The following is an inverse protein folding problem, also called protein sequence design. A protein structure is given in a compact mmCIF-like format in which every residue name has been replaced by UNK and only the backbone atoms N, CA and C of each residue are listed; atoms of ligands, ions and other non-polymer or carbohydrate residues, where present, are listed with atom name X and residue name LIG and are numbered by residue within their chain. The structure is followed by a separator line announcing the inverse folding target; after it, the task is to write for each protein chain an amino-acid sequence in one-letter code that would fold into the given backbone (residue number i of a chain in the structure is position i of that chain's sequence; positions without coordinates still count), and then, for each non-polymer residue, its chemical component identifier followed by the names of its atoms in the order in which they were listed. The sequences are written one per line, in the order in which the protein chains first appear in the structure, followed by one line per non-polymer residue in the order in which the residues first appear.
data_IF_244710905015
#
_entry.id   IF_244710905015
#
_cell.length_a   1.000
_cell.length_b   1.000
_cell.length_c   1.000
_cell.angle_alpha   90.00
_cell.angle_beta   90.00
_cell.angle_gamma   90.00
#
_symmetry.space_group_name_H-M   'P 1'
#
loop_
_entity.id
_entity.type
_entity.pdbx_description
1 polymer ?
#
# COMPACT_ATOMS: atom_id res chain seq x y z
N UNK A 1 -15.67 9.54 13.99
CA UNK A 1 -16.58 9.91 13.33
C UNK A 1 -16.70 9.01 12.30
N UNK A 2 -18.04 7.93 11.72
CA UNK A 2 -17.95 7.20 10.47
C UNK A 2 -18.57 7.80 9.53
N UNK A 3 -17.68 7.67 8.10
CA UNK A 3 -18.11 8.49 6.76
C UNK A 3 -18.97 7.38 6.75
N UNK A 4 -20.33 7.75 6.61
CA UNK A 4 -21.25 7.15 5.55
C UNK A 4 -20.68 6.06 4.72
N UNK A 5 -21.04 4.95 4.77
CA UNK A 5 -20.77 4.05 3.24
C UNK A 5 -21.28 4.59 2.01
N UNK A 6 -22.57 5.15 1.97
CA UNK A 6 -23.12 5.89 0.52
C UNK A 6 -22.16 6.91 0.60
N UNK A 7 -21.75 7.28 1.45
CA UNK A 7 -20.60 8.68 0.69
C UNK A 7 -19.60 8.31 0.62
N UNK A 8 -18.58 7.41 0.58
CA UNK A 8 -17.55 6.54 0.69
C UNK A 8 -17.83 5.75 -1.10
N UNK A 9 -19.13 5.12 -1.42
CA UNK A 9 -19.58 4.20 -2.48
C UNK A 9 -19.80 5.19 -3.70
N UNK A 10 -20.55 6.31 -3.60
CA UNK A 10 -20.70 7.44 -4.03
C UNK A 10 -19.63 8.36 -4.69
N UNK A 11 -18.74 8.88 -3.96
CA UNK A 11 -17.73 9.90 -4.53
C UNK A 11 -16.99 8.91 -5.35
N UNK A 12 -16.15 7.92 -4.57
CA UNK A 12 -15.09 6.87 -5.23
C UNK A 12 -15.92 6.53 -6.49
N UNK A 13 -16.57 5.43 -6.22
CA UNK A 13 -17.29 5.29 -7.98
C UNK A 13 -17.86 5.93 -8.50
N UNK A 14 -18.08 7.31 -8.02
CA UNK A 14 -18.76 8.44 -9.44
C UNK A 14 -17.70 8.96 -9.80
N UNK A 15 -16.76 8.69 -9.46
CA UNK A 15 -15.44 9.31 -10.16
C UNK A 15 -15.13 8.26 -10.90
N UNK A 16 -14.66 7.05 -10.44
CA UNK A 16 -14.42 6.22 -10.98
C UNK A 16 -14.86 6.35 -12.35
N UNK A 17 -16.52 5.98 -12.56
CA UNK A 17 -17.54 5.95 -13.70
C UNK A 17 -17.32 7.08 -14.71
N UNK A 18 -16.81 8.33 -13.89
CA UNK A 18 -16.97 9.46 -15.29
C UNK A 18 -15.51 9.06 -15.52
N UNK A 19 -14.53 8.98 -14.97
CA UNK A 19 -12.24 9.05 -15.68
C UNK A 19 -12.20 8.14 -16.23
N UNK A 20 -12.96 6.58 -15.86
CA UNK A 20 -12.09 5.98 -16.43
C UNK A 20 -12.90 5.01 -17.90
N UNK A 21 -13.87 5.31 -18.18
CA UNK A 21 -14.14 5.17 -19.64
C UNK A 21 -13.51 5.35 -20.72
N UNK A 22 -13.16 7.59 -20.68
CA UNK A 22 -12.49 7.35 -21.82
C UNK A 22 -10.86 6.81 -22.05
N UNK A 23 -10.30 6.21 -20.85
CA UNK A 23 -9.35 6.22 -20.76
C UNK A 23 -9.54 4.44 -21.23
N UNK A 24 -10.06 3.62 -21.27
CA UNK A 24 -10.18 2.27 -21.19
C UNK A 24 -9.63 1.65 -22.54
N UNK A 25 -8.80 2.30 -23.70
CA UNK A 25 -7.65 2.05 -24.62
C UNK A 25 -6.63 1.51 -23.86
N UNK A 26 -6.63 2.77 -23.08
CA UNK A 26 -5.03 2.94 -22.18
C UNK A 26 -4.52 2.52 -21.25
N UNK A 27 -6.05 1.78 -20.66
CA UNK A 27 -5.81 0.81 -19.51
C UNK A 27 -5.22 -0.29 -19.78
N UNK A 28 -3.95 -0.55 -18.62
CA UNK A 28 -3.83 -2.35 -18.72
C UNK A 28 -4.14 -2.76 -17.39
N UNK A 29 -4.88 -3.99 -17.11
CA UNK A 29 -5.12 -4.18 -16.49
C UNK A 29 -3.67 -5.39 -15.22
N UNK A 30 -3.55 -5.43 -14.31
CA UNK A 30 -2.25 -5.94 -13.17
C UNK A 30 -3.54 -7.05 -12.49
N UNK A 31 -3.17 -8.56 -12.63
CA UNK A 31 -3.93 -9.24 -11.85
C UNK A 31 -2.94 -9.68 -10.96
N UNK A 32 -1.48 -10.04 -11.40
CA UNK A 32 -0.44 -10.56 -10.58
C UNK A 32 0.88 -9.13 -10.60
N UNK A 33 1.82 -9.99 -9.26
CA UNK A 33 3.11 -9.15 -9.73
C UNK A 33 3.67 -9.19 -11.41
N UNK A 34 4.26 -7.61 -11.37
CA UNK A 34 4.58 -7.81 -13.19
C UNK A 34 5.44 -6.89 -13.00
N UNK A 35 6.61 -6.87 -13.80
CA UNK A 35 7.36 -5.45 -14.42
C UNK A 35 6.53 -5.37 -15.63
N UNK A 36 6.37 -3.79 -15.62
CA UNK A 36 5.55 -2.94 -16.01
C UNK A 36 6.39 -2.09 -17.26
N UNK A 37 8.01 -1.65 -16.88
CA UNK A 37 8.52 -1.24 -17.39
C UNK A 37 10.19 -1.45 -16.40
N UNK A 38 11.41 -1.69 -17.25
CA UNK A 38 12.62 -1.97 -16.18
C UNK A 38 12.66 -1.71 -14.98
N UNK A 39 13.23 -2.04 -13.95
CA UNK A 39 13.01 -1.97 -12.77
C UNK A 39 11.46 -1.28 -12.22
N UNK A 40 10.81 -1.33 -12.36
CA UNK A 40 9.23 -0.74 -11.71
C UNK A 40 8.17 -2.21 -11.97
N UNK A 41 7.91 -2.44 -10.91
CA UNK A 41 7.42 -3.80 -10.42
C UNK A 41 6.05 -3.38 -9.97
N UNK A 42 4.54 -3.88 -10.18
CA UNK A 42 3.43 -3.70 -9.87
C UNK A 42 3.57 -4.79 -8.43
N UNK A 43 2.85 -4.48 -7.73
CA UNK A 43 2.61 -5.75 -6.58
C UNK A 43 0.83 -5.95 -6.33
N UNK A 44 0.08 -6.60 -6.75
CA UNK A 44 -1.17 -7.02 -6.16
C UNK A 44 -0.90 -6.34 -4.74
N UNK A 45 -2.15 -5.86 -4.11
CA UNK A 45 -2.08 -5.21 -2.48
C UNK A 45 -3.29 -4.88 -2.26
N UNK A 46 -4.11 -5.81 -2.21
CA UNK A 46 -5.87 -5.48 -2.06
C UNK A 46 -5.96 -5.52 -0.53
N UNK A 47 -7.21 -5.09 -0.20
CA UNK A 47 -7.97 -4.73 0.94
C UNK A 47 -8.17 -3.05 1.25
N UNK A 48 -7.81 -2.35 1.38
CA UNK A 48 -8.19 -1.09 1.40
C UNK A 48 -8.95 -0.76 0.01
N UNK A 49 -8.61 -1.00 -1.04
CA UNK A 49 -9.34 -1.22 -2.53
C UNK A 49 -9.36 -2.71 -3.08
N UNK A 50 -10.65 -3.55 -3.35
CA UNK A 50 -9.72 -4.99 -4.56
C UNK A 50 -9.01 -4.76 -5.15
N UNK A 51 -8.78 -3.47 -5.84
CA UNK A 51 -7.67 -3.63 -6.69
C UNK A 51 -6.59 -2.58 -6.62
N UNK A 52 -6.21 -2.44 -5.24
CA UNK A 52 -5.06 -1.73 -4.73
C UNK A 52 -3.86 -2.59 -5.18
N UNK A 53 -2.68 -1.70 -5.72
CA UNK A 53 -1.34 -2.12 -6.14
C UNK A 53 -0.22 -0.95 -4.72
N UNK A 54 0.52 -1.80 -4.65
CA UNK A 54 2.01 -1.26 -4.54
C UNK A 54 3.01 -1.21 -5.83
N UNK A 55 3.74 -0.70 -5.45
CA UNK A 55 4.98 0.07 -6.66
C UNK A 55 6.50 -0.58 -5.85
N UNK A 56 7.01 -1.80 -6.51
CA UNK A 56 8.46 -1.81 -6.01
C UNK A 56 9.27 -1.17 -7.54
N UNK A 57 10.40 -0.28 -6.79
CA UNK A 57 11.38 0.29 -7.86
C UNK A 57 12.79 -0.22 -7.80
N UNK A 58 13.44 -0.87 -8.48
CA UNK A 58 14.89 -0.97 -8.01
C UNK A 58 15.70 -0.05 -9.25
N UNK A 59 16.45 0.52 -8.71
CA UNK A 59 17.84 0.43 -9.75
C UNK A 59 19.30 0.02 -9.25
N UNK A 60 19.97 -0.50 -9.72
CA UNK A 60 21.29 -1.48 -9.82
C UNK A 60 20.81 -2.01 -8.60
N UNK A 61 21.73 -1.35 -7.09
CA UNK A 61 21.56 -2.22 -5.64
C UNK A 61 20.45 -1.40 -5.00
N UNK A 62 19.70 -0.35 -4.99
CA UNK A 62 18.94 0.46 -4.89
C UNK A 62 17.46 -0.29 -4.96
N UNK A 63 16.63 -0.49 -4.07
CA UNK A 63 15.21 -0.59 -3.87
C UNK A 63 14.20 0.25 -3.32
N UNK A 64 13.39 0.20 -3.50
CA UNK A 64 11.73 1.49 -2.80
C UNK A 64 10.71 0.70 -3.07
N UNK A 65 9.83 0.21 -2.11
CA UNK A 65 8.90 -0.13 -2.00
C UNK A 65 7.75 0.54 -1.51
N UNK A 66 7.20 1.10 -2.90
CA UNK A 66 6.41 2.33 -2.09
C UNK A 66 4.32 1.18 -1.94
N UNK A 67 4.82 1.61 -0.51
CA UNK A 67 3.29 0.85 0.12
C UNK A 67 1.57 1.45 -0.18
N UNK A 68 1.84 2.53 -0.88
CA UNK A 68 0.31 3.39 -0.68
C UNK A 68 -0.82 3.39 0.31
N UNK A 69 -1.97 2.56 0.23
CA UNK A 69 -2.92 3.01 1.05
C UNK A 69 -2.75 1.75 2.09
N UNK A 70 -1.55 0.45 1.11
CA UNK A 70 -1.53 -0.63 2.72
C UNK A 70 -0.76 -0.18 3.75
N UNK A 71 -0.79 0.82 3.73
CA UNK A 71 -0.05 1.35 5.39
C UNK A 71 -0.57 2.75 5.50
N UNK A 72 -1.49 3.07 6.22
CA UNK A 72 -2.33 4.33 6.24
C UNK A 72 -1.66 4.90 7.46
N UNK A 73 -0.68 4.86 8.42
CA UNK A 73 -0.42 5.40 9.89
C UNK A 73 0.87 4.46 10.61
N UNK A 74 1.74 5.14 10.92
CA UNK A 74 2.71 4.28 11.60
C UNK A 74 2.30 3.21 12.94
N UNK A 75 1.53 3.45 13.97
CA UNK A 75 0.34 2.49 14.06
C UNK A 75 -0.28 1.27 13.47
N UNK A 76 -0.49 1.59 12.66
CA UNK A 76 -0.72 -0.21 11.89
C UNK A 76 0.62 -0.81 11.83
N UNK A 77 1.60 -0.53 11.93
CA UNK A 77 3.02 -1.16 12.01
C UNK A 77 2.68 -1.93 13.27
N UNK A 78 2.77 -1.17 14.24
CA UNK A 78 3.31 -1.69 15.68
C UNK A 78 2.20 -2.62 16.15
N UNK A 79 0.69 -2.47 15.58
CA UNK A 79 -0.29 -3.00 15.94
C UNK A 79 -1.38 -3.50 14.71
N UNK A 80 0.07 -4.91 14.25
CA UNK A 80 -0.85 -5.57 13.00
C UNK A 80 -1.66 -5.97 13.47
N UNK A 81 -2.68 -6.05 14.28
CA UNK A 81 -3.71 -6.60 14.36
C UNK A 81 -5.21 -5.71 14.57
N UNK A 82 -4.91 -4.46 14.39
CA UNK A 82 -5.41 -3.12 14.34
C UNK A 82 -6.14 -3.14 13.09
N UNK A 83 -7.47 -2.67 12.58
CA UNK A 83 -8.12 -2.45 11.34
C UNK A 83 -8.55 -0.82 11.29
N UNK A 84 -8.81 -0.43 10.65
CA UNK A 84 -9.02 1.05 10.03
C UNK A 84 -10.18 0.96 9.45
N UNK A 85 -11.44 1.63 9.76
CA UNK A 85 -12.60 2.14 8.61
C UNK A 85 -12.21 2.43 7.17
N UNK A 86 -11.20 2.98 7.00
CA UNK A 86 -10.75 3.62 5.39
C UNK A 86 -10.54 2.24 4.62
N UNK A 87 -10.19 0.73 5.34
CA UNK A 87 -10.15 -0.42 4.26
C UNK A 87 -11.75 -0.68 3.84
N UNK A 88 -11.91 -1.27 2.60
CA UNK A 88 -12.89 -1.84 2.26
C UNK A 88 -13.11 -3.39 2.94
N UNK A 89 -11.87 -3.98 2.72
CA UNK A 89 -11.77 -5.29 3.26
C UNK A 89 -10.61 -5.57 4.41
N UNK A 90 -11.10 -5.31 5.67
CA UNK A 90 -10.39 -5.03 7.02
C UNK A 90 -9.39 -6.15 6.77
N UNK A 91 -9.62 -7.38 6.82
CA UNK A 91 -8.85 -8.20 7.22
C UNK A 91 -8.04 -8.79 5.78
N UNK A 92 -8.66 -8.66 4.79
CA UNK A 92 -7.74 -8.90 3.42
C UNK A 92 -6.34 -7.34 3.42
N UNK A 93 -6.86 -6.63 4.02
CA UNK A 93 -6.14 -5.12 4.23
C UNK A 93 -4.97 -5.10 5.10
N UNK A 94 -5.30 -5.94 6.56
CA UNK A 94 -4.47 -6.52 7.40
C UNK A 94 -3.37 -7.47 7.14
N UNK A 95 -3.72 -8.51 5.86
CA UNK A 95 -3.01 -9.60 5.73
C UNK A 95 -1.87 -9.33 4.56
N UNK A 96 -2.13 -8.83 3.86
CA UNK A 96 -1.53 -7.00 2.83
C UNK A 96 -0.45 -6.77 3.29
N UNK A 97 -1.25 -5.60 4.61
CA UNK A 97 0.12 -4.87 5.15
C UNK A 97 1.35 -5.57 6.20
N UNK A 98 0.89 -7.06 6.32
CA UNK A 98 1.57 -7.78 7.04
C UNK A 98 2.83 -8.68 5.90
N UNK A 99 2.18 -8.73 4.86
CA UNK A 99 2.91 -9.49 3.78
C UNK A 99 4.17 -8.55 3.00
N UNK A 100 3.72 -6.95 3.03
CA UNK A 100 4.18 -6.24 2.57
C UNK A 100 5.46 -5.61 3.32
N UNK A 101 5.31 -5.34 4.27
CA UNK A 101 6.12 -5.28 5.35
C UNK A 101 7.23 -6.22 5.94
N UNK A 102 7.05 -7.28 6.39
CA UNK A 102 7.56 -8.95 6.58
C UNK A 102 9.01 -8.85 5.18
N UNK A 103 7.97 -8.57 3.87
CA UNK A 103 9.04 -8.22 2.13
C UNK A 103 9.93 -7.16 3.05
N UNK A 104 9.11 -5.85 3.10
CA UNK A 104 10.51 -4.77 3.11
C UNK A 104 11.50 -4.97 4.30
N UNK A 105 11.20 -5.65 5.51
CA UNK A 105 12.00 -6.24 6.42
C UNK A 105 13.21 -6.88 5.97
N UNK A 106 12.50 -8.31 5.04
CA UNK A 106 13.55 -8.87 5.22
C UNK A 106 14.43 -8.78 4.22
N UNK A 107 14.13 -8.06 2.85
CA UNK A 107 14.78 -7.31 2.00
C UNK A 107 15.30 -6.13 2.35
N UNK A 108 15.17 -5.85 3.42
CA UNK A 108 16.35 -4.12 3.94
C UNK A 108 15.97 -3.06 2.71
N UNK A 109 14.89 -3.94 2.17
CA UNK A 109 14.14 -2.44 1.13
C UNK A 109 13.68 -0.87 1.61
N UNK A 110 14.26 0.31 1.40
CA UNK A 110 13.36 1.72 1.23
C UNK A 110 11.74 1.48 1.78
N UNK A 111 11.02 1.71 2.58
CA UNK A 111 9.64 2.37 2.09
C UNK A 111 9.29 3.67 2.19
N UNK A 112 8.30 3.84 0.88
CA UNK A 112 7.57 5.14 1.30
C UNK A 112 6.26 4.80 1.18
N UNK A 113 5.50 5.20 2.37
CA UNK A 113 4.29 5.54 3.13
C UNK A 113 3.63 6.75 3.22
N UNK A 114 2.94 7.09 1.99
CA UNK A 114 2.20 8.80 1.39
C UNK A 114 1.78 9.24 2.85
N UNK A 115 1.11 8.57 3.64
CA UNK A 115 0.37 9.18 4.87
C UNK A 115 1.03 8.93 5.90
N UNK A 116 2.57 9.15 6.25
CA UNK A 116 3.10 8.79 7.17
C UNK A 116 4.02 10.31 7.16
N UNK A 117 4.38 10.86 8.38
CA UNK A 117 5.19 12.26 8.73
C UNK A 117 6.13 12.48 7.73
N UNK A 118 6.64 13.22 7.43
CA UNK A 118 7.84 13.54 6.83
C UNK A 118 9.31 13.34 7.25
N UNK A 119 9.70 12.39 7.09
CA UNK A 119 10.02 12.16 5.46
C UNK A 119 9.27 10.63 5.56
N UNK A 120 8.27 10.91 4.58
CA UNK A 120 7.78 9.73 4.40
C UNK A 120 8.39 8.65 3.49
N UNK A 121 9.80 8.37 3.51
CA UNK A 121 10.81 7.44 3.00
C UNK A 121 11.41 7.24 4.48
N UNK A 122 11.93 5.43 4.63
CA UNK A 122 12.31 5.23 5.65
C UNK A 122 12.41 2.98 5.84
N UNK A 123 12.72 3.06 6.24
CA UNK A 123 13.25 1.04 6.84
C UNK A 123 11.97 0.87 7.63
N UNK A 124 11.62 -0.67 7.60
CA UNK A 124 10.84 -0.76 8.39
C UNK A 124 11.84 -2.35 9.19
N UNK A 125 11.49 -2.23 10.19
CA UNK A 125 12.34 -3.27 11.50
C UNK A 125 11.37 -4.36 12.09
N UNK A 126 11.29 -5.65 12.10
CA UNK A 126 10.58 -6.40 12.68
C UNK A 126 10.82 -6.55 14.15
N UNK A 127 9.63 -5.77 15.09
CA UNK A 127 10.08 -5.77 16.88
C UNK A 127 9.83 -7.39 17.27
N UNK A 128 10.16 -7.62 18.38
CA UNK A 128 10.78 -8.90 18.70
C UNK A 128 9.07 -9.36 19.66
N UNK A 129 8.51 -8.28 19.78
CA UNK A 129 6.99 -8.02 20.41
C UNK A 129 5.90 -8.17 19.64
N UNK A 130 6.77 -8.65 17.94
CA UNK A 130 5.65 -8.60 16.75
C UNK A 130 5.30 -7.00 16.72
N UNK A 131 4.59 -7.05 15.42
CA UNK A 131 4.65 -5.77 14.25
C UNK A 131 6.26 -5.82 13.63
N UNK A 132 6.04 -4.37 13.53
CA UNK A 132 6.63 -3.35 12.59
C UNK A 132 7.27 -2.38 13.23
N UNK A 133 8.26 -1.55 13.71
CA UNK A 133 9.53 -0.16 13.89
C UNK A 133 9.43 0.52 12.63
N UNK A 134 9.47 1.76 12.36
CA UNK A 134 9.13 2.71 11.23
C UNK A 134 10.69 3.44 11.93
N UNK A 135 11.31 3.20 10.63
CA UNK A 135 13.11 4.13 10.98
C UNK A 135 12.98 4.92 9.56
N UNK A 136 12.62 6.41 9.83
CA UNK A 136 12.71 7.27 8.60
C UNK A 136 14.40 7.46 8.28
N UNK A 137 14.11 7.98 6.77
CA UNK A 137 15.64 8.20 6.56
C UNK A 137 15.43 9.71 6.52
N UNK A 138 17.00 9.84 7.23
CA UNK A 138 17.86 10.74 7.30
C UNK A 138 18.43 11.35 6.50
#
# INVERSE_FOLDING_TARGET
MQVPEELKTGLILGTARRCLPPLRKQIELVEKESEVVPGIHLLPAPGHTPGHLAVAVTSGTDSVLHVADAVLHPILMEQPAWRTVFDLEQDRAAETRRRLLDRAAADKTKVMAYHFPFPTLGRVASRRTGGWEWEPAS
#
